data_IF_928306221984
#
_entry.id   IF_928306221984
#
_cell.length_a   1.000
_cell.length_b   1.000
_cell.length_c   1.000
_cell.angle_alpha   90.00
_cell.angle_beta   90.00
_cell.angle_gamma   90.00
#
_symmetry.space_group_name_H-M   'P 1'
#
loop_
_entity.id
_entity.type
_entity.pdbx_description
1 polymer ?
#
# COMPACT_ATOMS: atom_id res chain seq x y z
N UNK A 1 -3.31 -26.28 10.29
CA UNK A 1 -4.31 -26.14 11.32
C UNK A 1 -4.63 -24.85 10.75
N UNK A 2 -5.86 -24.06 10.17
CA UNK A 2 -6.44 -23.01 10.23
C UNK A 2 -6.80 -22.53 11.53
N UNK A 3 -6.10 -21.46 11.91
CA UNK A 3 -7.04 -21.19 13.25
C UNK A 3 -8.09 -19.79 13.05
N UNK A 4 -9.11 -20.54 13.23
CA UNK A 4 -10.58 -19.94 12.41
C UNK A 4 -11.20 -19.44 13.42
N UNK A 5 -10.58 -19.15 14.61
CA UNK A 5 -11.11 -18.19 15.50
C UNK A 5 -10.43 -16.80 15.43
N UNK A 6 -9.17 -16.28 14.51
CA UNK A 6 -8.49 -14.91 14.27
C UNK A 6 -9.42 -14.37 12.94
N UNK A 7 -10.54 -13.40 13.16
CA UNK A 7 -10.57 -12.59 12.44
C UNK A 7 -9.00 -12.05 11.60
N UNK A 8 -9.42 -12.25 10.07
CA UNK A 8 -8.02 -11.45 9.31
C UNK A 8 -9.11 -10.70 8.43
N UNK A 9 -8.08 -9.46 8.01
CA UNK A 9 -8.41 -8.80 7.07
C UNK A 9 -8.20 -7.37 6.96
N UNK A 10 -8.35 -6.45 5.88
CA UNK A 10 -8.01 -5.19 5.84
C UNK A 10 -9.24 -4.23 6.47
N UNK A 11 -9.08 -2.87 6.46
CA UNK A 11 -9.44 -1.67 6.40
C UNK A 11 -9.56 -1.27 5.78
N UNK A 12 -10.93 -0.02 5.81
CA UNK A 12 -11.09 1.11 4.63
C UNK A 12 -12.01 2.06 5.54
N UNK A 13 -10.63 3.13 5.56
CA UNK A 13 -11.03 4.19 6.56
C UNK A 13 -11.26 5.30 5.04
N UNK A 14 -13.08 5.77 5.75
CA UNK A 14 -13.65 6.90 5.40
C UNK A 14 -13.41 8.30 5.92
N UNK A 15 -13.21 9.28 5.13
CA UNK A 15 -13.79 11.02 5.68
C UNK A 15 -14.07 11.76 4.65
N UNK A 16 -15.04 12.01 4.38
CA UNK A 16 -16.16 12.45 3.16
C UNK A 16 -15.63 11.72 2.20
N UNK A 17 -15.09 12.23 1.04
CA UNK A 17 -14.68 11.47 -0.16
C UNK A 17 -13.22 10.52 -0.37
N UNK A 18 -12.27 10.57 1.23
CA UNK A 18 -11.17 10.48 1.31
C UNK A 18 -11.47 9.10 1.81
N UNK A 19 -10.80 7.95 1.00
CA UNK A 19 -10.78 6.88 1.59
C UNK A 19 -8.95 6.17 1.50
N UNK A 20 -9.01 5.41 2.63
CA UNK A 20 -7.64 4.58 2.68
C UNK A 20 -8.04 3.22 3.20
N UNK A 21 -7.24 2.44 2.87
CA UNK A 21 -6.99 1.05 2.60
C UNK A 21 -5.81 0.14 3.23
N UNK A 22 -6.02 -0.41 4.43
CA UNK A 22 -4.80 -0.53 4.92
C UNK A 22 -4.92 -2.52 4.63
N UNK A 23 -4.17 -3.19 4.49
CA UNK A 23 -4.50 -4.20 4.24
C UNK A 23 -4.35 -5.01 5.40
N UNK A 24 -3.27 -5.21 6.49
CA UNK A 24 -2.57 -5.87 7.25
C UNK A 24 -1.87 -6.78 6.66
N UNK A 25 -1.19 -7.79 7.28
CA UNK A 25 -0.38 -8.71 6.71
C UNK A 25 -1.16 -9.76 6.22
N UNK A 26 -1.02 -9.99 4.76
CA UNK A 26 -2.17 -10.43 3.97
C UNK A 26 -0.75 -11.33 2.37
N UNK A 27 -1.54 -12.18 2.22
CA UNK A 27 -0.49 -12.79 0.58
C UNK A 27 -1.80 -11.92 -0.25
N UNK A 28 -1.18 -11.86 -2.03
CA UNK A 28 -2.23 -11.85 -2.74
C UNK A 28 -3.31 -12.77 -2.36
N UNK A 29 -4.97 -11.89 -2.69
CA UNK A 29 -5.37 -12.80 -3.05
C UNK A 29 -6.71 -12.09 -4.04
N UNK A 30 -7.29 -12.94 -5.16
CA UNK A 30 -8.15 -12.24 -6.03
C UNK A 30 -9.75 -11.28 -5.44
N UNK A 31 -9.35 -11.36 -3.72
CA UNK A 31 -10.66 -10.19 -3.89
C UNK A 31 -10.12 -8.86 -3.59
N UNK A 32 -8.99 -8.50 -3.16
CA UNK A 32 -8.53 -6.88 -4.22
C UNK A 32 -9.68 -6.40 -5.24
N UNK A 33 -9.74 -7.60 -6.04
CA UNK A 33 -10.11 -6.81 -7.27
C UNK A 33 -11.88 -6.59 -6.81
N UNK A 34 -12.49 -7.34 -6.02
CA UNK A 34 -13.84 -6.85 -5.58
C UNK A 34 -13.45 -6.03 -4.28
N UNK A 35 -12.62 -5.88 -3.45
CA UNK A 35 -12.58 -4.50 -2.67
C UNK A 35 -12.60 -3.24 -4.06
N UNK A 36 -11.02 -3.39 -4.63
CA UNK A 36 -11.01 -2.25 -5.62
C UNK A 36 -12.72 -1.55 -6.24
N UNK A 37 -13.27 -3.02 -6.77
CA UNK A 37 -14.55 -2.41 -7.60
C UNK A 37 -16.07 -2.05 -6.70
N UNK A 38 -15.90 -2.30 -5.48
CA UNK A 38 -17.02 -1.51 -4.17
C UNK A 38 -16.55 -0.70 -3.88
N UNK A 39 -15.19 -0.38 -3.47
CA UNK A 39 -14.80 0.19 -2.41
C UNK A 39 -14.04 1.51 -2.80
N UNK A 40 -12.95 1.47 -3.53
CA UNK A 40 -12.34 1.89 -4.85
C UNK A 40 -11.32 3.04 -3.80
N UNK A 41 -10.67 2.46 -3.13
CA UNK A 41 -9.79 3.33 -2.12
C UNK A 41 -8.73 4.05 -2.96
N UNK A 42 -8.90 5.76 -2.50
CA UNK A 42 -7.59 6.46 -2.94
C UNK A 42 -6.01 6.06 -2.87
N UNK A 43 -5.63 5.73 -1.42
CA UNK A 43 -4.47 4.96 -0.73
C UNK A 43 -4.73 3.47 -0.12
N UNK A 44 -3.66 2.88 -0.95
CA UNK A 44 -3.49 1.75 -0.44
C UNK A 44 -2.24 1.47 0.51
N UNK A 45 -2.18 1.16 1.35
CA UNK A 45 -1.06 0.45 2.42
C UNK A 45 -0.91 -0.99 2.15
N UNK A 46 0.73 -1.37 2.00
CA UNK A 46 0.28 -2.73 1.26
C UNK A 46 1.47 -3.22 1.69
N UNK A 47 1.81 -4.54 2.12
CA UNK A 47 3.51 -5.03 2.47
C UNK A 47 4.14 -5.78 1.60
N UNK A 48 5.29 -5.49 1.70
CA UNK A 48 6.37 -5.81 0.46
C UNK A 48 7.49 -6.72 1.28
N UNK A 49 7.57 -7.07 2.45
CA UNK A 49 8.43 -7.76 2.91
C UNK A 49 8.27 -9.14 3.02
N UNK A 50 9.25 -10.17 4.02
CA UNK A 50 8.50 -11.07 4.52
C UNK A 50 8.00 -12.26 3.86
N UNK A 51 8.67 -12.28 2.63
CA UNK A 51 8.58 -12.79 0.95
C UNK A 51 9.01 -14.14 1.14
N UNK A 52 10.36 -14.60 1.57
CA UNK A 52 11.34 -15.57 0.95
C UNK A 52 11.45 -16.29 2.49
N UNK A 53 11.47 -17.73 2.00
CA UNK A 53 11.41 -18.61 0.89
C UNK A 53 10.13 -18.42 0.31
N UNK A 54 9.70 -18.91 -0.83
CA UNK A 54 8.32 -18.68 -2.07
C UNK A 54 7.03 -19.73 -0.30
N UNK A 55 6.95 -20.31 0.02
CA UNK A 55 6.56 -20.54 1.29
C UNK A 55 5.84 -19.70 2.36
N UNK A 56 6.60 -18.44 1.89
CA UNK A 56 6.23 -17.50 2.84
C UNK A 56 5.43 -16.81 1.97
N UNK A 57 5.21 -16.22 0.62
CA UNK A 57 3.97 -15.88 -0.04
C UNK A 57 2.88 -16.82 -0.44
N UNK A 58 2.42 -17.94 0.78
CA UNK A 58 1.22 -18.22 1.31
C UNK A 58 0.50 -17.01 2.23
N UNK A 59 1.20 -16.24 2.72
CA UNK A 59 0.55 -15.69 4.06
C UNK A 59 1.16 -13.88 4.19
N UNK A 60 1.95 -13.76 2.95
CA UNK A 60 2.89 -12.27 2.65
C UNK A 60 2.51 -12.19 1.16
N UNK A 61 3.27 -10.79 0.87
CA UNK A 61 3.08 -10.54 -0.48
C UNK A 61 4.24 -10.11 -0.50
N UNK A 62 5.00 -10.50 -2.11
CA UNK A 62 6.02 -9.95 -2.88
C UNK A 62 6.02 -8.74 -3.15
N UNK A 63 6.83 -8.10 -3.50
CA UNK A 63 6.96 -6.17 -4.14
C UNK A 63 5.86 -6.37 -5.35
N UNK A 64 5.73 -7.62 -6.37
CA UNK A 64 5.22 -7.78 -7.28
C UNK A 64 3.99 -7.89 -7.47
N UNK A 65 3.30 -9.14 -6.13
CA UNK A 65 2.51 -9.31 -5.77
C UNK A 65 1.35 -8.16 -5.16
N UNK A 66 2.12 -7.30 -3.77
CA UNK A 66 1.26 -5.67 -3.88
C UNK A 66 1.39 -5.08 -4.66
N UNK A 67 2.24 -4.79 -5.81
CA UNK A 67 1.87 -4.05 -6.88
C UNK A 67 0.50 -4.53 -8.00
N UNK A 68 0.18 -5.76 -8.11
CA UNK A 68 -1.17 -6.33 -8.55
C UNK A 68 -2.38 -6.47 -7.89
N UNK A 69 -1.91 -6.51 -6.28
CA UNK A 69 -2.71 -5.65 -5.28
C UNK A 69 -3.77 -4.45 -5.50
N UNK A 70 -2.23 -3.45 -5.82
CA UNK A 70 -2.50 -2.02 -5.45
C UNK A 70 -3.44 -1.58 -7.11
N UNK A 71 -2.80 -2.42 -8.53
CA UNK A 71 -3.49 -2.39 -9.75
C UNK A 71 -5.16 -3.01 -9.34
N UNK A 72 -5.41 -3.69 -8.91
CA UNK A 72 -6.69 -4.81 -8.39
C UNK A 72 -7.30 -3.72 -7.65
N UNK A 73 -6.75 -3.59 -6.48
CA UNK A 73 -7.67 -2.08 -5.88
C UNK A 73 -7.92 -1.14 -6.15
N UNK A 74 -7.61 -0.46 -7.55
CA UNK A 74 -7.93 0.44 -8.65
C UNK A 74 -7.54 2.15 -7.41
N UNK A 75 -6.46 1.47 -6.63
CA UNK A 75 -6.17 2.91 -5.74
C UNK A 75 -5.11 3.94 -6.67
N UNK A 76 -5.19 4.77 -6.01
CA UNK A 76 -4.29 6.13 -7.19
C UNK A 76 -2.70 6.41 -6.33
N UNK A 77 -2.85 6.20 -5.22
CA UNK A 77 -1.26 5.99 -4.55
C UNK A 77 -1.77 4.61 -3.71
N UNK A 78 0.26 4.38 -3.69
CA UNK A 78 0.35 2.94 -2.85
C UNK A 78 1.42 3.51 -1.97
N UNK A 79 1.16 3.43 -0.48
CA UNK A 79 2.31 3.42 0.61
C UNK A 79 2.72 1.85 0.57
N UNK A 80 4.35 1.45 0.66
CA UNK A 80 4.21 0.46 0.59
C UNK A 80 4.80 0.09 2.23
N UNK A 81 4.34 -1.18 3.04
CA UNK A 81 4.41 -1.36 4.69
C UNK A 81 5.33 -2.36 4.96
N UNK A 82 5.21 -2.59 6.14
CA UNK A 82 5.76 -3.77 6.35
C UNK A 82 7.14 -4.88 5.95
N UNK A 83 8.19 -3.76 5.94
CA UNK A 83 9.52 -3.69 5.05
C UNK A 83 11.15 -3.32 5.77
N UNK A 84 11.85 -3.24 5.90
CA UNK A 84 12.95 -2.66 6.02
C UNK A 84 13.52 -2.53 7.59
N UNK A 85 12.37 -2.73 8.65
CA UNK A 85 12.39 -2.62 10.32
C UNK A 85 12.96 -4.58 10.53
N UNK A 86 12.46 -5.06 10.59
CA UNK A 86 13.29 -6.16 11.35
C UNK A 86 13.54 -7.59 9.88
N UNK A 87 14.30 -8.08 10.32
CA UNK A 87 14.60 -9.22 9.52
C UNK A 87 13.43 -10.48 9.89
N UNK A 88 12.64 -10.86 9.08
CA UNK A 88 11.78 -11.50 9.10
C UNK A 88 11.59 -13.04 8.46
N UNK A 89 12.28 -12.49 7.20
CA UNK A 89 12.33 -14.03 6.46
C UNK A 89 13.89 -13.86 5.47
N UNK A 90 13.96 -14.31 4.55
CA UNK A 90 15.59 -14.66 4.18
C UNK A 90 16.00 -13.39 3.03
N UNK A 91 14.59 -12.78 2.52
CA UNK A 91 15.15 -11.72 1.81
C UNK A 91 16.46 -10.74 2.59
N UNK A 92 16.86 -10.04 1.42
CA UNK A 92 17.93 -8.85 1.93
C UNK A 92 17.13 -7.85 2.80
N UNK A 93 17.09 -7.02 4.04
CA UNK A 93 16.26 -6.78 4.36
C UNK A 93 16.19 -4.54 3.02
N UNK A 94 16.99 -4.72 2.43
CA UNK A 94 17.39 -3.22 1.62
C UNK A 94 16.12 -3.98 0.04
N UNK A 95 16.07 -5.37 -0.36
CA UNK A 95 16.05 -5.31 -1.17
C UNK A 95 13.99 -5.28 -1.62
N UNK A 96 13.17 -5.30 -0.82
CA UNK A 96 12.21 -5.20 -1.44
C UNK A 96 11.30 -3.83 -2.03
N UNK A 97 11.85 -2.84 -0.97
CA UNK A 97 11.54 -0.91 -1.62
C UNK A 97 12.14 -1.43 -3.61
N UNK A 98 13.33 -1.03 -3.72
CA UNK A 98 13.87 -1.47 -4.74
C UNK A 98 13.71 -2.47 -6.42
N UNK A 99 12.77 -3.25 -5.47
CA UNK A 99 12.53 -4.49 -6.34
C UNK A 99 10.96 -4.01 -6.76
N UNK A 100 10.30 -3.21 -5.57
CA UNK A 100 8.56 -2.71 -5.95
C UNK A 100 8.76 -1.46 -6.82
N UNK A 101 9.84 -0.59 -6.63
CA UNK A 101 9.77 0.43 -7.76
C UNK A 101 10.26 0.34 -9.11
N UNK A 102 11.37 -0.79 -9.09
CA UNK A 102 11.84 -1.40 -10.83
C UNK A 102 10.33 -1.82 -11.16
N UNK A 103 9.51 -2.17 -10.19
CA UNK A 103 8.57 -3.43 -11.15
C UNK A 103 7.40 -2.06 -11.34
N UNK A 104 7.14 -1.29 -10.37
CA UNK A 104 6.29 -0.06 -10.86
C UNK A 104 6.76 0.74 -12.17
N UNK A 105 7.99 1.09 -12.33
CA UNK A 105 8.90 1.69 -13.52
C UNK A 105 8.15 0.85 -14.51
N UNK A 106 8.36 -0.46 -14.46
CA UNK A 106 8.31 -1.36 -15.76
C UNK A 106 7.15 -1.42 -16.04
N UNK A 107 5.96 -1.47 -15.04
CA UNK A 107 4.21 -1.14 -15.41
C UNK A 107 4.08 0.35 -15.81
N UNK A 108 4.77 1.25 -15.62
CA UNK A 108 4.12 2.76 -16.08
C UNK A 108 3.69 3.62 -15.14
N UNK A 109 3.59 2.79 -13.50
CA UNK A 109 2.77 3.30 -12.63
C UNK A 109 3.84 3.70 -11.26
N UNK A 110 4.99 4.06 -11.66
CA UNK A 110 5.77 4.28 -10.61
C UNK A 110 5.80 5.41 -10.08
N UNK A 111 5.09 6.33 -10.32
CA UNK A 111 4.74 7.53 -9.54
C UNK A 111 3.55 7.91 -8.52
N UNK A 112 2.82 6.59 -8.84
CA UNK A 112 1.91 6.09 -8.06
C UNK A 112 2.22 5.36 -6.53
N UNK A 113 3.72 5.35 -6.73
CA UNK A 113 4.21 4.48 -5.26
C UNK A 113 4.88 5.66 -4.61
N UNK A 114 4.20 5.83 -3.24
CA UNK A 114 5.11 6.85 -2.51
C UNK A 114 5.33 5.84 -0.93
N UNK A 115 6.83 5.79 -0.98
CA UNK A 115 7.47 5.35 -0.25
C UNK A 115 7.49 6.09 1.11
N UNK A 116 7.24 5.87 2.16
CA UNK A 116 7.29 6.91 3.44
C UNK A 116 8.48 6.37 4.57
N UNK A 117 9.71 6.98 4.93
CA UNK A 117 10.47 6.83 5.98
C UNK A 117 10.06 7.04 7.14
N UNK A 118 10.27 6.13 8.36
CA UNK A 118 10.12 6.47 9.82
C UNK A 118 9.84 7.93 10.11
N UNK A 119 8.46 8.39 10.87
CA UNK A 119 8.71 9.54 11.41
C UNK A 119 7.85 10.40 10.02
N UNK A 120 8.19 10.13 8.95
CA UNK A 120 7.68 11.14 7.84
C UNK A 120 6.32 11.05 7.93
N UNK A 121 5.14 12.46 7.07
CA UNK A 121 3.96 12.41 7.14
C UNK A 121 3.70 13.13 5.93
N UNK A 122 2.92 12.10 5.25
CA UNK A 122 2.48 12.90 4.06
C UNK A 122 0.69 13.26 3.90
N UNK A 123 0.24 14.59 3.24
CA UNK A 123 -0.64 15.03 3.36
C UNK A 123 -1.35 14.90 2.29
N UNK A 124 -2.79 14.19 1.74
CA UNK A 124 -3.51 13.93 0.41
C UNK A 124 -4.33 14.55 0.40
N UNK A 125 -4.39 16.46 -0.07
CA UNK A 125 -5.51 16.66 -0.64
C UNK A 125 -6.31 16.52 -1.92
N UNK A 126 -7.06 16.25 -1.80
CA UNK A 126 -8.17 15.61 -2.65
C UNK A 126 -9.75 16.57 -2.84
N UNK A 127 -8.52 17.42 -4.40
CA UNK A 127 -10.24 18.44 -4.61
C UNK A 127 -11.63 17.71 -4.43
N UNK A 128 -12.64 17.99 -3.55
CA UNK A 128 -13.85 17.80 -4.27
C UNK A 128 -14.07 18.82 -5.68
N UNK A 129 -14.48 17.82 -6.19
CA UNK A 129 -15.25 18.10 -7.52
C UNK A 129 -16.43 18.76 -7.39
N UNK A 130 -16.29 19.88 -6.56
CA UNK A 130 -17.98 21.24 -6.41
C UNK A 130 -16.88 22.02 -5.69
N UNK A 131 -16.93 23.07 -6.86
CA UNK A 131 -16.42 24.42 -6.48
C UNK A 131 -16.41 24.95 -5.42
N UNK A 132 -15.10 25.13 -5.22
CA UNK A 132 -14.34 26.22 -4.03
C UNK A 132 -12.76 26.20 -4.02
N UNK A 133 -12.60 27.39 -4.90
CA UNK A 133 -11.60 27.61 -5.06
C UNK A 133 -10.40 28.24 -3.80
N UNK A 134 -9.56 28.14 -3.33
CA UNK A 134 -8.22 28.52 -2.70
C UNK A 134 -8.42 27.56 -0.86
N UNK A 135 -7.29 27.02 -0.52
CA UNK A 135 -6.28 27.37 0.20
C UNK A 135 -5.14 26.19 -0.12
N UNK A 136 -3.88 26.72 -1.23
CA UNK A 136 -2.78 26.34 -0.90
C UNK A 136 -2.29 26.38 0.24
N UNK A 137 -1.64 25.37 0.66
CA UNK A 137 -0.79 25.41 2.28
C UNK A 137 0.60 24.80 1.31
N UNK A 138 1.43 25.54 1.61
CA UNK A 138 3.09 25.65 1.51
C UNK A 138 3.05 24.86 2.53
N UNK A 139 4.44 24.27 2.07
CA UNK A 139 5.55 23.08 3.10
C UNK A 139 5.99 24.66 3.97
N UNK A 140 6.20 24.41 5.49
CA UNK A 140 7.65 25.43 5.51
C UNK A 140 8.28 24.48 6.14
N UNK A 141 9.49 24.40 5.66
CA UNK A 141 10.91 23.96 6.27
C UNK A 141 10.93 24.77 7.73
N UNK A 142 11.16 23.95 8.74
CA UNK A 142 12.04 24.59 10.21
C UNK A 142 12.32 23.89 10.59
N UNK A 143 14.00 24.11 10.89
CA UNK A 143 15.29 23.45 11.56
C UNK A 143 15.10 22.68 12.56
#
# INVERSE_FOLDING_TARGET
MTDTHRGFGGYVLRHGAQSLYHSGDTAYFAGFREIGARLAPQVALLPIGAYSPDGFRSVHTSPEDALQAFIDLRATTMIPMHYGTFCLSAEPMDEPLPRLLRAGRNDGIGDSILPLHEGETEIFSYNNASGDSSKTLTASETA
#
